data_IF_368172808568
#
_entry.id   IF_368172808568
#
_cell.length_a   1.000
_cell.length_b   1.000
_cell.length_c   1.000
_cell.angle_alpha   90.00
_cell.angle_beta   90.00
_cell.angle_gamma   90.00
#
_symmetry.space_group_name_H-M   'P 1'
#
loop_
_entity.id
_entity.type
_entity.pdbx_description
1 polymer ?
#
# COMPACT_ATOMS: atom_id res chain seq x y z
N UNK A 1 12.98 -5.78 -3.49
CA UNK A 1 11.61 -6.70 -3.55
C UNK A 1 10.23 -6.43 -3.41
N UNK A 2 9.09 -6.75 -3.44
CA UNK A 2 7.75 -6.63 -3.69
C UNK A 2 7.21 -7.49 -2.89
N UNK A 3 6.21 -6.52 -2.05
CA UNK A 3 5.32 -7.65 -1.72
C UNK A 3 4.13 -7.39 -1.68
N UNK A 4 3.47 -8.29 -2.05
CA UNK A 4 1.83 -8.16 -2.20
C UNK A 4 0.61 -9.06 -1.44
N UNK A 5 -0.58 -8.14 -1.25
CA UNK A 5 -2.03 -9.38 -1.40
C UNK A 5 -1.90 -10.76 -1.73
N UNK A 6 -2.77 -11.32 -1.18
CA UNK A 6 -2.92 -12.69 -2.06
C UNK A 6 -4.10 -12.47 -3.06
N UNK A 7 -4.11 -11.43 -3.60
CA UNK A 7 -5.19 -11.29 -4.29
C UNK A 7 -5.30 -12.09 -5.94
N UNK A 8 -6.05 -12.58 -6.52
CA UNK A 8 -5.82 -13.57 -7.90
C UNK A 8 -5.38 -12.64 -9.09
N UNK A 9 -5.69 -10.95 -8.94
CA UNK A 9 -5.20 -10.35 -9.82
C UNK A 9 -3.97 -10.05 -10.27
N UNK A 10 -3.11 -10.25 -9.11
CA UNK A 10 -1.63 -9.94 -8.31
C UNK A 10 -0.58 -11.48 -9.23
N UNK A 11 -1.49 -12.47 -9.72
CA UNK A 11 -0.82 -13.86 -9.65
C UNK A 11 -1.32 -14.03 -11.09
N UNK A 12 -1.94 -13.07 -12.12
CA UNK A 12 -2.22 -12.98 -13.61
C UNK A 12 -1.06 -13.67 -14.27
N UNK A 13 -1.40 -14.28 -15.00
CA UNK A 13 -0.06 -15.29 -15.91
C UNK A 13 1.04 -13.66 -16.22
N UNK A 14 0.73 -12.85 -17.20
CA UNK A 14 1.28 -11.75 -17.97
C UNK A 14 2.12 -10.72 -16.74
N UNK A 15 1.83 -11.39 -15.37
CA UNK A 15 2.20 -10.41 -13.97
C UNK A 15 3.30 -11.43 -13.77
N UNK A 16 3.75 -12.82 -14.05
CA UNK A 16 4.55 -13.73 -13.93
C UNK A 16 5.33 -13.51 -14.64
N UNK A 17 4.92 -13.80 -16.37
CA UNK A 17 6.02 -13.48 -17.04
C UNK A 17 6.45 -11.83 -16.89
N UNK A 18 6.41 -10.86 -16.57
CA UNK A 18 6.59 -10.08 -16.31
C UNK A 18 7.65 -9.72 -15.00
N UNK A 19 7.49 -10.27 -13.83
CA UNK A 19 8.22 -11.10 -12.81
C UNK A 19 9.58 -11.83 -13.06
N UNK A 20 9.47 -12.79 -14.08
CA UNK A 20 10.45 -13.86 -14.39
C UNK A 20 11.41 -13.02 -15.74
N UNK A 21 11.09 -11.84 -15.91
CA UNK A 21 12.17 -11.49 -16.96
C UNK A 21 12.94 -10.23 -15.97
N UNK A 22 13.00 -10.01 -14.72
CA UNK A 22 13.34 -9.49 -13.98
C UNK A 22 14.31 -10.10 -12.99
N UNK A 23 15.59 -10.29 -13.07
CA UNK A 23 16.62 -10.94 -12.12
C UNK A 23 16.33 -9.56 -10.68
N UNK A 24 16.33 -9.03 -10.63
CA UNK A 24 16.48 -7.58 -9.62
C UNK A 24 14.50 -8.02 -8.71
N UNK A 25 13.81 -8.43 -9.34
CA UNK A 25 12.97 -8.22 -8.54
C UNK A 25 12.53 -9.76 -7.72
N UNK A 26 11.79 -9.40 -6.91
CA UNK A 26 11.36 -10.39 -5.53
C UNK A 26 10.49 -10.35 -5.36
N UNK A 27 8.93 -11.24 -5.50
CA UNK A 27 7.83 -10.83 -5.19
C UNK A 27 7.76 -11.95 -4.28
N UNK A 28 6.66 -11.39 -3.09
CA UNK A 28 6.65 -12.22 -1.93
C UNK A 28 4.97 -11.61 -1.94
N UNK A 29 4.45 -12.92 -1.93
CA UNK A 29 2.84 -13.15 -1.41
C UNK A 29 2.49 -13.27 0.04
N UNK A 30 1.57 -12.05 0.64
CA UNK A 30 1.19 -13.11 2.25
C UNK A 30 0.25 -13.70 2.13
N UNK A 31 -0.20 -14.41 3.69
CA UNK A 31 -1.15 -15.09 3.56
C UNK A 31 -2.43 -15.06 3.22
N UNK A 32 -3.29 -15.50 2.51
CA UNK A 32 -4.45 -15.26 2.70
C UNK A 32 -5.67 -14.63 3.64
N UNK A 33 -6.02 -13.82 3.27
CA UNK A 33 -6.82 -12.90 4.78
C UNK A 33 -5.74 -12.97 6.02
N UNK A 34 -4.60 -12.68 5.68
CA UNK A 34 -3.85 -11.47 6.69
C UNK A 34 -3.57 -10.01 5.98
N UNK A 35 -4.60 -9.29 6.65
CA UNK A 35 -4.49 -7.56 6.09
C UNK A 35 -3.26 -7.06 6.80
N UNK A 36 -3.10 -7.44 8.52
CA UNK A 36 -2.24 -6.90 9.66
C UNK A 36 -0.83 -6.73 8.70
N UNK A 37 -0.25 -7.88 8.03
CA UNK A 37 0.67 -8.11 6.98
C UNK A 37 0.95 -6.89 5.99
N UNK A 38 -0.18 -6.36 5.89
CA UNK A 38 -0.05 -5.35 4.55
C UNK A 38 -0.34 -3.69 4.91
N UNK A 39 0.92 -3.34 5.06
CA UNK A 39 0.97 -1.49 5.43
C UNK A 39 0.24 -0.79 4.67
N UNK A 40 -0.40 -1.44 3.62
CA UNK A 40 -1.41 -0.14 2.93
C UNK A 40 -2.39 -0.22 3.22
N UNK A 41 -2.94 -1.07 4.39
CA UNK A 41 -4.21 -1.17 5.41
C UNK A 41 -4.31 -0.09 6.31
N UNK A 42 -3.00 0.31 6.84
CA UNK A 42 -2.72 1.57 7.79
C UNK A 42 -2.25 2.90 6.61
N UNK A 43 -1.64 2.75 5.67
CA UNK A 43 -2.02 4.11 4.73
C UNK A 43 -3.17 4.55 4.55
N UNK A 44 -4.23 3.79 4.22
CA UNK A 44 -5.82 4.07 4.22
C UNK A 44 -6.06 4.12 5.47
N UNK A 45 -5.93 3.82 6.41
CA UNK A 45 -6.68 4.31 7.93
C UNK A 45 -6.52 5.40 8.10
N UNK A 46 -4.95 5.84 7.93
CA UNK A 46 -4.50 7.45 7.94
C UNK A 46 -5.12 8.54 6.83
N UNK A 47 -5.37 7.90 5.53
CA UNK A 47 -5.91 8.09 4.70
C UNK A 47 -7.83 8.34 5.18
N UNK A 48 -8.44 7.47 5.79
CA UNK A 48 -9.99 7.84 6.31
C UNK A 48 -10.20 8.31 7.24
N UNK A 49 -9.20 8.42 8.23
CA UNK A 49 -9.20 9.18 9.61
C UNK A 49 -9.00 10.33 9.42
N UNK A 50 -8.09 11.07 8.36
CA UNK A 50 -7.22 12.27 8.42
C UNK A 50 -7.87 13.07 7.03
N UNK A 51 -7.56 12.55 5.80
CA UNK A 51 -8.01 13.87 4.94
C UNK A 51 -9.40 13.17 4.40
N UNK A 52 -10.54 12.69 4.96
CA UNK A 52 -11.38 11.92 4.00
C UNK A 52 -12.43 12.27 5.37
N UNK A 53 -12.04 12.04 6.30
CA UNK A 53 -12.95 12.61 7.43
C UNK A 53 -13.69 13.52 7.54
N UNK A 54 -15.52 13.74 7.61
CA UNK A 54 -15.99 14.20 8.13
C UNK A 54 -16.34 15.22 6.42
N UNK A 55 -15.88 14.57 5.19
CA UNK A 55 -15.62 15.08 4.13
C UNK A 55 -16.84 14.70 3.58
N UNK A 56 -18.12 15.47 3.00
CA UNK A 56 -19.16 15.13 1.94
C UNK A 56 -18.50 16.02 0.39
N UNK A 57 -17.90 14.84 -0.30
CA UNK A 57 -17.57 14.79 -1.68
C UNK A 57 -18.49 14.81 -3.18
N UNK A 58 -19.01 15.85 -3.56
CA UNK A 58 -19.97 16.15 -4.67
C UNK A 58 -19.57 15.77 -5.44
N UNK A 59 -18.38 15.34 -6.02
CA UNK A 59 -18.32 14.52 -7.48
C UNK A 59 -16.51 13.51 -7.28
N UNK A 60 -16.64 12.50 -8.31
CA UNK A 60 -15.51 11.64 -8.27
C UNK A 60 -14.25 12.63 -8.05
N UNK A 61 -13.87 13.38 -8.58
CA UNK A 61 -12.85 14.37 -8.99
C UNK A 61 -12.41 14.98 -7.69
N UNK A 62 -13.36 15.64 -6.75
CA UNK A 62 -13.19 16.12 -5.38
C UNK A 62 -12.24 14.74 -4.55
N UNK A 63 -13.32 13.50 -4.06
CA UNK A 63 -12.43 12.73 -3.99
C UNK A 63 -10.90 12.12 -4.40
N UNK A 64 -11.00 11.74 -5.45
CA UNK A 64 -9.52 11.71 -5.91
C UNK A 64 -8.18 13.04 -5.96
N UNK A 65 -8.77 14.06 -5.71
CA UNK A 65 -7.89 15.51 -5.43
C UNK A 65 -7.65 15.40 -3.48
N UNK A 66 -8.81 15.14 -2.80
CA UNK A 66 -8.52 14.64 -2.03
C UNK A 66 -7.09 13.73 -1.58
N UNK A 67 -7.50 12.34 -2.17
CA UNK A 67 -6.87 11.08 -2.08
C UNK A 67 -5.51 11.68 -2.30
N UNK A 68 -4.81 12.32 -2.95
CA UNK A 68 -3.85 13.00 -3.86
C UNK A 68 -3.13 13.17 -2.83
N UNK A 69 -4.23 14.48 -2.56
CA UNK A 69 -3.32 15.45 -1.38
C UNK A 69 -3.04 14.77 -0.23
N UNK A 70 -3.94 13.63 0.12
CA UNK A 70 -3.42 13.15 1.18
C UNK A 70 -2.06 11.71 0.97
N UNK A 71 -1.89 11.25 0.05
CA UNK A 71 -1.13 10.05 -0.28
C UNK A 71 0.41 11.25 -0.02
N UNK A 72 0.38 12.64 -1.08
CA UNK A 72 1.38 13.33 -1.33
C UNK A 72 2.02 13.58 0.01
N UNK A 73 1.05 14.06 1.25
CA UNK A 73 1.27 14.69 2.54
C UNK A 73 2.04 13.66 2.91
N UNK A 74 1.70 12.29 2.90
CA UNK A 74 2.90 10.85 3.60
C UNK A 74 3.71 10.63 3.07
N UNK A 75 3.60 10.58 1.47
CA UNK A 75 5.17 10.96 1.13
C UNK A 75 5.86 11.25 1.08
N UNK A 76 5.53 12.91 1.92
CA UNK A 76 6.85 13.89 2.31
C UNK A 76 6.76 13.65 3.77
N UNK A 77 6.49 12.65 4.53
CA UNK A 77 6.60 12.69 5.66
C UNK A 77 6.64 10.56 6.07
N UNK A 78 8.29 10.63 6.05
CA UNK A 78 8.81 9.03 5.99
C UNK A 78 8.20 8.58 7.66
N UNK A 79 8.24 9.03 8.45
CA UNK A 79 8.12 8.89 9.62
C UNK A 79 6.33 7.92 9.86
N UNK A 80 5.61 8.53 8.91
CA UNK A 80 4.04 7.90 8.74
C UNK A 80 4.48 6.70 8.16
N UNK A 81 5.43 6.55 6.84
CA UNK A 81 5.17 5.17 6.48
C UNK A 81 6.14 4.08 7.13
N UNK A 82 7.23 4.34 8.04
CA UNK A 82 8.34 4.04 9.02
C UNK A 82 7.60 3.23 10.05
N UNK A 83 5.93 4.45 10.29
CA UNK A 83 4.88 3.93 11.77
C UNK A 83 3.90 2.84 10.76
N UNK A 84 3.50 2.98 9.94
CA UNK A 84 2.75 2.40 8.62
C UNK A 84 3.15 0.67 8.64
N UNK A 85 4.76 0.53 8.38
CA UNK A 85 5.25 -0.44 8.34
C UNK A 85 6.00 -0.91 9.55
N UNK A 86 6.13 -0.36 11.32
CA UNK A 86 6.21 -1.09 12.11
C UNK A 86 4.46 -1.53 12.80
N UNK A 87 3.66 -1.25 12.44
CA UNK A 87 2.54 -1.77 13.01
C UNK A 87 2.25 -3.23 12.02
N UNK A 88 3.01 -3.42 11.31
CA UNK A 88 3.28 -5.04 10.71
C UNK A 88 3.45 -6.25 11.28
N UNK A 89 4.63 -5.50 12.41
CA UNK A 89 5.67 -6.50 12.72
C UNK A 89 6.36 -6.86 12.32
N UNK A 90 6.87 -6.87 10.75
CA UNK A 90 7.67 -7.17 9.79
C UNK A 90 9.40 -6.30 10.06
N UNK A 91 9.98 -6.94 10.40
CA UNK A 91 11.50 -5.92 10.16
C UNK A 91 12.13 -5.71 8.65
N UNK A 92 12.25 -4.49 8.47
CA UNK A 92 13.15 -4.59 6.83
C UNK A 92 14.98 -4.75 7.57
N UNK A 93 15.20 -5.47 7.29
CA UNK A 93 16.39 -5.78 7.88
C UNK A 93 17.00 -5.89 6.05
N UNK A 94 18.70 -5.02 6.28
CA UNK A 94 19.55 -4.59 5.19
C UNK A 94 20.12 -5.71 4.83
N UNK A 95 19.87 -6.05 3.37
CA UNK A 95 20.82 -6.83 2.64
C UNK A 95 22.25 -6.72 3.10
#
# INVERSE_FOLDING_TARGET
MLVWDNLNVHKAANLREWDEARDWLTIYYLPPYAPDLNPVEEIWSLLRRGWLSNVAFATPEHLIQRIRRGLRHIQYRSHLIDGCLAETGLTIRPT
#
